data_IF_231956304869
#
_entry.id   IF_231956304869
#
_cell.length_a   1.000
_cell.length_b   1.000
_cell.length_c   1.000
_cell.angle_alpha   90.00
_cell.angle_beta   90.00
_cell.angle_gamma   90.00
#
_symmetry.space_group_name_H-M   'P 1'
#
loop_
_entity.id
_entity.type
_entity.pdbx_description
1 polymer ?
#
# COMPACT_ATOMS: atom_id res chain seq x y z
N UNK A 1 -18.66 5.04 15.26
CA UNK A 1 -18.73 4.91 14.11
C UNK A 1 -17.30 4.35 13.26
N UNK A 2 -17.83 3.42 12.32
CA UNK A 2 -17.03 2.99 11.42
C UNK A 2 -15.95 3.43 10.75
N UNK A 3 -14.38 3.74 11.43
CA UNK A 3 -13.74 4.56 11.18
C UNK A 3 -13.51 4.45 9.11
N UNK A 4 -12.92 2.72 9.09
CA UNK A 4 -12.88 2.34 7.96
C UNK A 4 -13.75 3.09 6.68
N UNK A 5 -14.86 3.07 6.80
CA UNK A 5 -16.04 3.37 6.23
C UNK A 5 -15.57 4.87 6.04
N UNK A 6 -15.55 6.22 7.18
CA UNK A 6 -15.22 7.11 6.83
C UNK A 6 -14.17 7.55 6.34
N UNK A 7 -12.68 6.88 6.40
CA UNK A 7 -11.38 7.22 5.42
C UNK A 7 -11.97 6.96 4.11
N UNK A 8 -12.33 5.35 3.71
CA UNK A 8 -12.79 4.96 2.43
C UNK A 8 -13.65 5.58 1.39
N UNK A 9 -14.65 6.45 2.54
CA UNK A 9 -15.52 7.52 1.47
C UNK A 9 -14.53 8.83 1.48
N UNK A 10 -13.55 9.38 2.38
CA UNK A 10 -12.60 10.39 2.26
C UNK A 10 -12.38 10.07 0.64
N UNK A 11 -11.24 9.58 1.05
CA UNK A 11 -10.28 8.72 -0.30
C UNK A 11 -11.04 8.66 -1.64
N UNK A 12 -12.18 7.98 -1.66
CA UNK A 12 -13.00 7.81 -2.82
C UNK A 12 -13.14 9.41 -3.66
N UNK A 13 -13.24 10.45 -2.63
CA UNK A 13 -13.44 11.85 -3.26
C UNK A 13 -12.46 12.46 -3.58
N UNK A 14 -11.20 12.23 -3.10
CA UNK A 14 -9.95 12.65 -2.99
C UNK A 14 -9.65 13.11 -4.73
N UNK A 15 -9.56 14.21 -5.35
CA UNK A 15 -9.45 14.47 -6.82
C UNK A 15 -7.41 15.54 -6.68
N UNK A 16 -6.64 14.37 -6.64
CA UNK A 16 -5.09 14.42 -6.90
C UNK A 16 -5.02 15.11 -5.99
N UNK A 17 -5.01 14.29 -4.76
CA UNK A 17 -4.74 15.16 -3.44
C UNK A 17 -4.83 14.25 -2.27
N UNK A 18 -4.62 14.59 -1.24
CA UNK A 18 -3.90 13.54 0.11
C UNK A 18 -4.64 13.78 1.25
N UNK A 19 -4.97 12.71 1.93
CA UNK A 19 -5.57 12.47 3.27
C UNK A 19 -4.67 11.53 4.31
N UNK A 20 -4.41 13.27 5.17
CA UNK A 20 -3.80 12.69 6.67
C UNK A 20 -4.73 12.18 7.36
N UNK A 21 -4.63 10.78 7.45
CA UNK A 21 -4.88 9.64 8.76
C UNK A 21 -4.08 9.62 10.27
N UNK A 22 -4.85 10.34 11.45
CA UNK A 22 -3.67 10.61 12.38
C UNK A 22 -4.62 10.11 13.68
N UNK A 23 -4.12 9.08 14.03
CA UNK A 23 -4.58 8.42 15.67
C UNK A 23 -3.49 8.47 16.37
N UNK A 24 -3.10 7.96 17.73
CA UNK A 24 -2.40 7.88 19.08
C UNK A 24 -1.56 6.75 18.47
N UNK A 25 -0.69 6.46 19.38
CA UNK A 25 -0.47 4.69 19.12
C UNK A 25 -1.10 3.88 19.99
N UNK A 26 -0.87 2.34 18.97
CA UNK A 26 -2.33 1.82 19.46
C UNK A 26 -3.87 1.50 19.41
N UNK A 27 -3.94 2.56 18.43
CA UNK A 27 -5.16 2.87 17.88
C UNK A 27 -5.68 1.79 16.88
N UNK A 28 -4.93 1.49 16.82
CA UNK A 28 -5.77 0.28 15.22
C UNK A 28 -5.64 0.83 14.03
N UNK A 29 -4.52 1.95 13.46
CA UNK A 29 -4.24 2.37 12.45
C UNK A 29 -3.93 1.46 11.20
N UNK A 30 -3.15 0.41 11.35
CA UNK A 30 -2.76 -0.49 10.60
C UNK A 30 -3.85 -1.60 10.18
N UNK A 31 -5.23 -2.12 11.22
CA UNK A 31 -6.24 -2.60 11.10
C UNK A 31 -7.18 -2.22 10.32
N UNK A 32 -7.18 -0.59 10.50
CA UNK A 32 -8.23 0.47 9.82
C UNK A 32 -7.86 0.45 8.58
N UNK A 33 -6.57 0.42 8.14
CA UNK A 33 -5.93 0.98 7.18
C UNK A 33 -6.08 -0.23 6.07
N UNK A 34 -5.33 -1.39 6.38
CA UNK A 34 -5.82 -2.60 5.91
C UNK A 34 -7.17 -2.84 5.47
N UNK A 35 -7.89 -2.89 5.93
CA UNK A 35 -9.46 -2.73 5.48
C UNK A 35 -9.76 -1.89 4.42
N UNK A 36 -9.51 -0.39 4.61
CA UNK A 36 -9.58 0.39 3.43
C UNK A 36 -8.92 0.04 2.39
N UNK A 37 -7.86 0.06 2.63
CA UNK A 37 -6.89 -0.61 1.18
C UNK A 37 -8.05 -2.06 1.16
N UNK A 38 -8.19 -2.66 1.35
CA UNK A 38 -8.60 -4.44 1.28
C UNK A 38 -9.64 -3.83 0.24
N UNK A 39 -10.84 -3.09 0.61
CA UNK A 39 -11.74 -2.65 -0.29
C UNK A 39 -11.59 -1.85 -0.95
N UNK A 40 -10.57 -1.37 -1.50
CA UNK A 40 -10.19 -0.01 -2.62
C UNK A 40 -9.70 -1.37 -3.72
N UNK A 41 -8.79 -2.37 -3.17
CA UNK A 41 -8.36 -3.84 -4.45
C UNK A 41 -9.15 -3.93 -4.79
N UNK A 42 -10.35 -4.58 -3.58
CA UNK A 42 -11.73 -5.07 -3.90
C UNK A 42 -12.17 -4.73 -5.37
N UNK A 43 -12.43 -3.63 -5.33
CA UNK A 43 -13.53 -2.47 -6.18
C UNK A 43 -12.00 -1.95 -7.26
N UNK A 44 -11.02 -2.36 -7.76
CA UNK A 44 -9.91 -2.48 -8.74
C UNK A 44 -8.98 -1.56 -8.96
N UNK A 45 -8.96 -1.06 -7.39
CA UNK A 45 -7.62 -0.10 -7.57
C UNK A 45 -6.45 -0.42 -7.28
N UNK A 46 -5.53 -0.51 -7.68
CA UNK A 46 -4.09 -0.63 -7.73
C UNK A 46 -3.27 0.43 -6.62
N UNK A 47 -3.31 -0.23 -5.72
CA UNK A 47 -3.01 0.84 -4.03
C UNK A 47 -1.56 0.08 -3.62
N UNK A 48 -0.34 1.43 -3.99
CA UNK A 48 1.21 1.08 -3.39
C UNK A 48 1.21 1.44 -1.95
N UNK A 49 1.84 0.64 -1.31
CA UNK A 49 2.01 0.93 0.38
C UNK A 49 3.37 1.15 0.61
N UNK A 50 4.38 1.96 1.02
CA UNK A 50 5.50 2.94 1.72
C UNK A 50 5.75 2.58 2.88
N UNK A 51 6.71 2.20 3.50
CA UNK A 51 6.79 2.54 4.99
C UNK A 51 8.43 2.65 5.34
N UNK A 52 8.89 3.01 6.35
CA UNK A 52 10.20 3.01 6.57
C UNK A 52 11.47 1.65 6.72
N UNK A 53 10.51 0.80 6.82
CA UNK A 53 11.07 -0.28 6.54
C UNK A 53 10.47 -2.22 6.04
N UNK A 54 11.31 -2.95 5.44
CA UNK A 54 10.06 -4.24 4.93
C UNK A 54 9.26 -4.51 5.93
N UNK A 55 9.54 -4.59 7.38
CA UNK A 55 8.56 -5.22 8.09
C UNK A 55 7.58 -4.29 8.17
N UNK A 56 7.72 -3.29 8.26
CA UNK A 56 6.42 -2.60 8.55
C UNK A 56 5.88 -2.59 7.53
N UNK A 57 6.11 -2.09 6.13
CA UNK A 57 5.14 -2.79 4.88
C UNK A 57 4.69 -4.29 4.95
N UNK A 58 5.13 -5.29 5.53
CA UNK A 58 5.04 -6.43 5.23
C UNK A 58 3.46 -6.87 6.37
N UNK A 59 3.82 -6.34 7.79
CA UNK A 59 2.71 -6.10 8.55
C UNK A 59 1.34 -5.49 7.63
N UNK A 60 1.30 -4.71 7.54
CA UNK A 60 0.52 -3.86 6.83
C UNK A 60 -0.19 -4.56 5.67
N UNK A 61 0.61 -5.22 4.41
CA UNK A 61 0.08 -6.30 3.64
C UNK A 61 -0.51 -7.76 3.96
N UNK A 62 0.28 -7.86 5.44
CA UNK A 62 -0.18 -8.99 6.16
C UNK A 62 -1.67 -9.10 6.59
N UNK A 63 -1.44 -7.78 6.96
CA UNK A 63 -3.12 -7.13 8.14
C UNK A 63 -4.11 -7.34 6.91
N UNK A 64 -3.95 -6.48 5.85
CA UNK A 64 -4.96 -6.51 4.22
C UNK A 64 -5.33 -8.21 4.11
N UNK A 65 -4.49 -9.28 3.86
CA UNK A 65 -4.38 -10.58 3.96
C UNK A 65 -5.36 -11.23 5.03
N UNK A 66 -5.00 -10.76 6.53
CA UNK A 66 -5.81 -10.85 7.70
C UNK A 66 -7.01 -9.98 7.33
N UNK A 67 -7.58 -9.38 6.65
CA UNK A 67 -8.85 -8.97 6.76
C UNK A 67 -9.50 -9.12 5.61
N UNK A 68 -9.11 -10.13 4.93
CA UNK A 68 -9.79 -11.09 3.71
C UNK A 68 -9.62 -10.50 2.23
N UNK A 69 -8.22 -9.91 2.51
CA UNK A 69 -7.96 -9.64 1.16
C UNK A 69 -6.98 -10.62 0.48
N UNK A 70 -7.56 -10.88 -1.31
CA UNK A 70 -6.37 -12.03 -1.70
C UNK A 70 -5.28 -12.50 -1.47
N UNK A 71 -4.57 -13.03 -1.33
CA UNK A 71 -3.25 -12.87 -1.20
C UNK A 71 -2.79 -13.15 -2.29
N UNK A 72 -3.30 -13.75 -3.66
CA UNK A 72 -2.85 -13.38 -4.70
C UNK A 72 -2.85 -12.23 -5.59
N UNK A 73 -3.23 -11.18 -4.83
CA UNK A 73 -3.73 -9.39 -5.29
C UNK A 73 -2.64 -8.86 -3.76
N UNK A 74 -2.04 -9.12 -3.38
CA UNK A 74 -1.00 -8.55 -2.45
C UNK A 74 0.56 -9.32 -2.87
N UNK A 75 1.01 -8.37 -3.49
CA UNK A 75 2.55 -8.27 -4.12
C UNK A 75 3.82 -7.46 -3.44
N UNK A 76 4.52 -8.06 -3.43
CA UNK A 76 6.13 -7.57 -3.09
C UNK A 76 7.10 -7.61 -3.86
N UNK A 77 8.01 -6.52 -4.20
CA UNK A 77 9.54 -7.47 -4.16
C UNK A 77 10.56 -8.41 -3.73
N UNK A 78 10.62 -9.37 -4.20
CA UNK A 78 11.24 -10.21 -3.72
C UNK A 78 12.74 -9.81 -2.93
N UNK A 79 12.80 -10.61 -1.96
CA UNK A 79 13.93 -10.09 -0.93
C UNK A 79 14.73 -11.30 -0.10
N UNK A 80 15.94 -11.55 0.73
CA UNK A 80 16.18 -12.33 1.19
C UNK A 80 15.47 -12.66 2.50
N UNK A 81 14.22 -13.44 2.52
CA UNK A 81 13.45 -13.84 4.00
C UNK A 81 11.96 -13.34 3.86
N UNK A 82 11.71 -13.27 5.27
CA UNK A 82 10.73 -12.86 5.77
C UNK A 82 9.00 -13.73 6.15
N UNK A 83 8.55 -13.86 6.70
CA UNK A 83 6.97 -14.96 6.35
C UNK A 83 5.93 -14.13 6.04
N UNK A 84 6.10 -12.75 4.83
CA UNK A 84 5.27 -12.46 4.01
C UNK A 84 4.01 -13.43 3.42
N UNK A 85 2.80 -13.41 3.67
CA UNK A 85 1.90 -14.35 3.21
C UNK A 85 1.31 -13.91 1.68
N UNK A 86 1.99 -12.74 1.23
CA UNK A 86 1.20 -12.82 -0.11
C UNK A 86 2.45 -13.24 -1.46
N UNK A 87 2.95 -12.76 -2.43
CA UNK A 87 3.53 -12.94 -2.82
C UNK A 87 4.72 -12.31 -3.31
N UNK A 88 6.23 -12.58 -3.54
CA UNK A 88 7.40 -11.76 -3.64
C UNK A 88 7.97 -12.26 -5.24
N UNK A 89 7.74 -11.29 -5.85
CA UNK A 89 8.04 -11.24 -7.31
C UNK A 89 9.50 -10.42 -7.89
N UNK A 90 10.07 -11.14 -8.73
CA UNK A 90 11.04 -10.27 -9.42
C UNK A 90 10.85 -9.15 -10.24
N UNK A 91 11.98 -7.94 -10.64
CA UNK A 91 11.24 -7.03 -11.09
C UNK A 91 10.25 -6.55 -12.11
N UNK A 92 10.71 -8.03 -13.42
CA UNK A 92 9.49 -8.19 -14.37
C UNK A 92 8.31 -8.36 -14.05
N UNK A 93 8.21 -9.67 -13.23
CA UNK A 93 6.69 -10.10 -12.59
C UNK A 93 5.81 -9.35 -11.99
N UNK A 94 6.69 -7.96 -11.19
CA UNK A 94 6.14 -7.30 -10.44
C UNK A 94 5.98 -6.23 -11.48
N UNK A 95 6.02 -5.47 -11.97
CA UNK A 95 5.95 -4.88 -13.21
C UNK A 95 4.91 -5.22 -13.86
N UNK A 96 5.15 -6.46 -14.64
CA UNK A 96 3.37 -7.46 -14.76
C UNK A 96 2.22 -7.11 -14.25
N UNK A 97 2.64 -7.56 -13.12
CA UNK A 97 1.43 -7.62 -12.03
C UNK A 97 0.77 -6.43 -11.76
N UNK A 98 1.80 -4.93 -11.28
CA UNK A 98 1.17 -3.74 -11.45
C UNK A 98 0.39 -3.36 -12.49
N UNK A 99 1.16 -3.71 -13.95
CA UNK A 99 0.51 -3.10 -14.95
C UNK A 99 -0.84 -3.98 -15.84
N UNK A 100 -0.84 -4.78 -15.21
CA UNK A 100 -2.14 -5.83 -15.44
C UNK A 100 -3.41 -4.92 -14.78
N UNK A 101 -4.64 -6.12 -15.37
CA UNK A 101 -5.86 -5.30 -14.84
C UNK A 101 -6.34 -5.82 -13.70
N UNK A 102 -6.94 -5.12 -13.14
CA UNK A 102 -7.63 -5.29 -11.79
C UNK A 102 -6.99 -4.42 -10.75
N UNK A 103 -7.46 -4.85 -9.42
CA UNK A 103 -7.12 -4.27 -8.31
C UNK A 103 -5.79 -4.73 -7.98
N UNK A 104 -4.81 -4.20 -6.98
CA UNK A 104 -3.57 -5.12 -7.05
C UNK A 104 -2.94 -4.17 -6.01
N UNK A 105 -2.77 -5.02 -4.32
CA UNK A 105 -1.53 -4.01 -3.64
C UNK A 105 -0.24 -4.25 -3.83
N UNK A 106 0.28 -3.59 -3.45
CA UNK A 106 1.87 -3.39 -4.01
C UNK A 106 2.69 -2.88 -3.04
N UNK A 107 3.64 -3.32 -1.89
CA UNK A 107 4.38 -2.71 -1.19
C UNK A 107 5.82 -3.08 -1.18
N UNK A 108 6.13 -2.08 -1.02
CA UNK A 108 7.59 -1.48 -1.57
C UNK A 108 8.11 -0.52 -0.63
N UNK A 109 9.69 -0.50 -0.34
CA UNK A 109 10.04 0.81 0.12
C UNK A 109 9.86 2.33 -0.93
N UNK A 110 10.36 3.33 -0.32
CA UNK A 110 10.20 4.19 -1.22
C UNK A 110 10.89 4.16 -2.67
N UNK A 111 12.30 3.60 -2.48
CA UNK A 111 12.99 3.17 -3.55
C UNK A 111 12.17 2.17 -4.69
N UNK A 112 11.60 1.21 -4.13
CA UNK A 112 11.09 -0.07 -5.50
C UNK A 112 9.39 0.92 -5.82
N UNK A 113 9.05 1.69 -5.34
CA UNK A 113 7.75 2.42 -5.48
C UNK A 113 8.08 3.57 -6.69
N UNK A 114 9.09 4.71 -6.82
CA UNK A 114 9.50 5.32 -7.71
C UNK A 114 10.73 4.65 -9.05
N UNK A 115 10.38 3.73 -8.70
CA UNK A 115 11.33 2.58 -9.88
C UNK A 115 10.86 2.42 -11.25
N UNK A 116 10.92 3.06 -12.19
CA UNK A 116 9.59 2.73 -13.46
C UNK A 116 10.02 1.57 -13.98
N UNK A 117 10.78 0.99 -13.88
CA UNK A 117 11.47 -0.93 -14.48
C UNK A 117 10.43 -1.85 -13.26
N UNK A 118 9.68 -1.21 -12.01
CA UNK A 118 8.71 -2.10 -11.46
C UNK A 118 7.44 -1.53 -10.99
N UNK A 119 7.46 -0.11 -11.05
CA UNK A 119 6.17 0.41 -10.71
C UNK A 119 6.10 2.23 -11.58
N UNK A 120 5.65 2.01 -12.79
CA UNK A 120 5.73 2.72 -13.81
C UNK A 120 4.98 4.46 -13.00
N UNK A 121 5.19 5.29 -13.03
CA UNK A 121 4.73 6.61 -12.77
C UNK A 121 2.81 6.93 -13.54
N UNK A 122 2.25 6.77 -12.70
CA UNK A 122 0.85 6.72 -12.58
C UNK A 122 0.04 5.82 -12.76
N UNK A 123 0.75 4.46 -12.68
CA UNK A 123 -0.24 3.05 -12.22
C UNK A 123 -0.47 3.08 -11.30
N UNK A 124 -0.59 3.84 -10.48
CA UNK A 124 -1.17 3.38 -8.71
C UNK A 124 -2.45 4.45 -8.88
N UNK A 125 -3.38 4.06 -8.24
CA UNK A 125 -4.78 4.63 -8.16
C UNK A 125 -4.47 5.51 -6.34
N UNK A 126 -3.72 4.97 -5.76
CA UNK A 126 -3.47 5.27 -4.24
C UNK A 126 -2.12 5.15 -3.65
N UNK A 127 -1.48 6.04 -3.23
CA UNK A 127 0.22 5.48 -2.59
C UNK A 127 -0.49 6.08 -1.04
N UNK A 128 -0.25 4.66 0.00
CA UNK A 128 -0.38 5.02 1.21
C UNK A 128 1.38 5.14 1.75
N UNK A 129 1.01 5.68 2.53
CA UNK A 129 2.61 6.02 3.27
C UNK A 129 2.31 6.14 4.84
N UNK A 130 2.84 4.53 5.13
CA UNK A 130 2.41 4.57 6.81
C UNK A 130 3.73 5.11 7.70
N UNK A 131 3.46 5.45 8.43
CA UNK A 131 4.35 6.32 9.50
C UNK A 131 4.81 7.56 8.76
N UNK A 132 4.31 8.31 8.06
CA UNK A 132 4.31 9.38 7.43
C UNK A 132 5.28 10.75 8.51
N UNK A 133 4.47 10.71 9.75
CA UNK A 133 5.23 11.91 10.65
C UNK A 133 6.80 11.10 10.73
N UNK A 134 7.45 10.04 10.84
CA UNK A 134 8.38 9.97 10.79
C UNK A 134 9.47 10.65 9.32
N UNK A 135 8.70 10.85 8.42
CA UNK A 135 9.24 10.98 6.76
C UNK A 135 9.74 12.65 7.22
N UNK A 136 10.56 13.16 7.12
CA UNK A 136 11.00 15.19 6.97
C UNK A 136 10.47 14.94 5.62
N UNK A 137 9.80 16.12 5.75
CA UNK A 137 8.55 16.60 4.78
C UNK A 137 9.49 16.82 3.47
N UNK A 138 10.91 16.91 2.89
CA UNK A 138 11.93 16.79 1.92
C UNK A 138 11.75 15.29 1.32
N UNK A 139 11.16 14.57 1.65
CA UNK A 139 11.47 13.16 0.82
C UNK A 139 10.18 13.22 0.34
N UNK A 140 8.82 13.41 0.56
CA UNK A 140 7.56 13.33 -0.39
C UNK A 140 7.24 14.30 -1.37
N UNK A 141 8.46 15.21 -1.90
CA UNK A 141 8.26 16.17 -2.61
C UNK A 141 8.97 15.28 -3.67
N UNK A 142 9.64 13.83 -3.95
CA UNK A 142 10.27 13.67 -4.87
C UNK A 142 9.68 12.19 -5.61
N UNK A 143 8.34 12.18 -5.19
CA UNK A 143 7.18 11.05 -5.45
C UNK A 143 5.98 11.92 -6.30
#
# INVERSE_FOLDING_TARGET
GDFAAAIEAAVRRLDRSYLAVQGPPGTGKTWTGARVVRALVEDGWKVGVVAQGHRTIEQLLDEAIGAGLDPERVVKRADRGGDHRGRKLGDRDLLAAVTGEGGLLVGGTSYDLVNDHRVPAGSLDLLVIDEAGQFSLADTLAV
#
